data_IF_998836408821
#
_entry.id   IF_998836408821
#
_cell.length_a   1.000
_cell.length_b   1.000
_cell.length_c   1.000
_cell.angle_alpha   90.00
_cell.angle_beta   90.00
_cell.angle_gamma   90.00
#
_symmetry.space_group_name_H-M   'P 1'
#
loop_
_entity.id
_entity.type
_entity.pdbx_description
1 polymer ?
#
# COMPACT_ATOMS: atom_id res chain seq x y z
N UNK A 1 -31.47 -28.85 -20.73
CA UNK A 1 -30.45 -28.22 -20.07
C UNK A 1 -30.21 -27.27 -19.23
N UNK A 2 -30.92 -27.11 -17.56
CA UNK A 2 -30.71 -26.05 -16.85
C UNK A 2 -30.31 -26.69 -15.30
N UNK A 3 -30.03 -27.91 -15.32
CA UNK A 3 -28.96 -28.39 -14.20
C UNK A 3 -27.66 -28.25 -14.01
N UNK A 4 -27.01 -27.33 -14.87
CA UNK A 4 -25.25 -26.85 -14.36
C UNK A 4 -25.34 -25.31 -13.89
N UNK A 5 -26.46 -24.93 -13.94
CA UNK A 5 -26.32 -23.16 -13.76
C UNK A 5 -26.01 -23.42 -12.16
N UNK A 6 -26.79 -23.96 -11.22
CA UNK A 6 -27.29 -24.00 -9.76
C UNK A 6 -25.75 -24.32 -8.80
N UNK A 7 -25.17 -25.22 -9.08
CA UNK A 7 -23.71 -25.60 -8.62
C UNK A 7 -22.62 -24.68 -9.04
N UNK A 8 -22.38 -23.73 -9.85
CA UNK A 8 -21.53 -22.99 -9.97
C UNK A 8 -21.79 -21.81 -8.83
N UNK A 9 -22.92 -21.33 -8.79
CA UNK A 9 -23.19 -20.06 -8.20
C UNK A 9 -23.24 -20.61 -6.79
N UNK A 10 -23.43 -21.80 -6.15
CA UNK A 10 -22.75 -22.47 -4.86
C UNK A 10 -21.48 -22.71 -4.29
N UNK A 11 -20.60 -23.10 -5.79
CA UNK A 11 -19.62 -23.29 -5.14
C UNK A 11 -18.47 -21.85 -5.23
N UNK A 12 -18.88 -21.02 -6.31
CA UNK A 12 -18.31 -19.35 -5.95
C UNK A 12 -18.61 -18.66 -4.82
N UNK A 13 -19.48 -18.86 -4.18
CA UNK A 13 -20.52 -18.11 -2.98
C UNK A 13 -19.39 -18.36 -1.89
N UNK A 14 -19.57 -19.86 -1.61
CA UNK A 14 -18.27 -20.74 -0.83
C UNK A 14 -16.84 -20.16 -0.78
N UNK A 15 -16.41 -20.05 -2.33
CA UNK A 15 -15.36 -19.50 -2.04
C UNK A 15 -14.93 -18.09 -1.61
N UNK A 16 -15.90 -17.38 -2.30
CA UNK A 16 -15.66 -15.83 -1.55
C UNK A 16 -15.99 -15.61 -0.13
N UNK A 17 -16.61 -16.37 0.18
CA UNK A 17 -16.68 -16.59 2.35
C UNK A 17 -15.39 -16.81 2.82
N UNK A 18 -14.85 -17.55 2.27
CA UNK A 18 -13.63 -17.83 2.69
C UNK A 18 -12.11 -16.83 2.51
N UNK A 19 -12.59 -15.63 1.89
CA UNK A 19 -11.86 -14.79 1.17
C UNK A 19 -11.18 -13.72 2.62
N UNK A 20 -10.22 -13.39 2.66
CA UNK A 20 -9.96 -12.21 3.42
C UNK A 20 -10.86 -10.89 3.19
N UNK A 21 -11.34 -9.98 3.66
CA UNK A 21 -12.21 -8.77 3.41
C UNK A 21 -11.73 -7.87 2.16
N UNK A 22 -10.26 -7.72 1.82
CA UNK A 22 -9.88 -7.15 1.02
C UNK A 22 -9.69 -7.51 -0.56
N UNK A 23 -9.64 -9.13 -0.55
CA UNK A 23 -9.74 -10.05 -1.49
C UNK A 23 -10.95 -10.47 -2.18
N UNK A 24 -11.88 -10.45 -0.73
CA UNK A 24 -13.30 -10.56 -1.26
C UNK A 24 -14.05 -9.24 -2.07
N UNK A 25 -14.14 -8.11 -1.49
CA UNK A 25 -14.00 -7.16 -2.15
C UNK A 25 -13.66 -6.59 -3.38
N UNK A 26 -12.49 -7.18 -3.74
CA UNK A 26 -11.27 -7.30 -5.16
C UNK A 26 -12.24 -7.71 -6.33
N UNK A 27 -12.71 -9.23 -6.06
CA UNK A 27 -13.29 -10.39 -6.64
C UNK A 27 -14.48 -9.08 -7.02
N UNK A 28 -15.73 -9.25 -5.82
CA UNK A 28 -16.67 -8.40 -6.10
C UNK A 28 -16.34 -7.36 -7.25
N UNK A 29 -15.23 -6.52 -7.09
CA UNK A 29 -15.05 -5.65 -7.96
C UNK A 29 -14.91 -6.02 -9.49
N UNK A 30 -14.44 -7.02 -9.23
CA UNK A 30 -14.43 -7.97 -11.12
C UNK A 30 -15.52 -8.44 -11.51
N UNK A 31 -16.56 -8.66 -11.15
CA UNK A 31 -17.71 -9.08 -11.54
C UNK A 31 -18.56 -8.39 -12.32
N UNK A 32 -18.76 -9.29 -13.38
CA UNK A 32 -19.65 -8.29 -14.64
C UNK A 32 -20.97 -9.11 -15.21
N UNK A 33 -21.48 -8.57 -15.48
CA UNK A 33 -22.97 -8.96 -16.04
C UNK A 33 -22.42 -9.42 -17.54
N UNK A 34 -23.52 -10.38 -18.41
CA UNK A 34 -23.72 -11.04 -19.67
C UNK A 34 -23.04 -9.62 -21.15
N UNK A 35 -23.26 -8.90 -20.13
CA UNK A 35 -22.96 -7.39 -20.82
C UNK A 35 -21.62 -6.74 -21.04
N UNK A 36 -20.65 -7.31 -20.00
CA UNK A 36 -19.30 -6.68 -19.39
C UNK A 36 -19.55 -5.56 -18.93
N UNK A 37 -20.88 -5.38 -17.59
CA UNK A 37 -20.90 -4.25 -17.31
C UNK A 37 -20.69 -4.63 -15.50
N UNK A 38 -19.68 -3.77 -14.88
CA UNK A 38 -19.97 -4.29 -13.49
C UNK A 38 -20.83 -4.12 -12.61
N UNK A 39 -21.10 -5.25 -11.94
CA UNK A 39 -22.40 -5.84 -11.48
C UNK A 39 -22.68 -4.38 -10.20
N UNK A 40 -21.49 -4.18 -9.28
CA UNK A 40 -21.48 -3.82 -8.21
C UNK A 40 -20.34 -2.53 -8.09
N UNK A 41 -20.35 -1.64 -9.37
CA UNK A 41 -19.51 -0.68 -9.55
C UNK A 41 -19.26 0.11 -8.38
N UNK A 42 -20.54 0.31 -8.19
CA UNK A 42 -20.82 1.86 -6.99
C UNK A 42 -20.15 1.18 -5.37
N UNK A 43 -20.79 0.03 -5.40
CA UNK A 43 -20.72 -0.75 -4.05
C UNK A 43 -19.26 -1.35 -3.66
N UNK A 44 -18.49 -1.54 -4.15
CA UNK A 44 -17.12 -1.94 -4.65
C UNK A 44 -16.10 -0.96 -4.28
N UNK A 45 -16.46 0.11 -5.14
CA UNK A 45 -16.09 1.62 -5.02
C UNK A 45 -16.01 1.79 -3.85
N UNK A 46 -17.67 1.84 -2.78
CA UNK A 46 -17.74 2.50 -1.71
C UNK A 46 -16.57 1.78 -0.43
N UNK A 47 -16.93 0.02 -1.03
CA UNK A 47 -15.82 -0.54 0.26
C UNK A 47 -14.38 -0.57 -0.10
N UNK A 48 -14.16 -1.00 -1.44
CA UNK A 48 -12.24 0.27 -1.65
C UNK A 48 -12.21 1.15 -0.89
N UNK A 49 -13.09 1.97 -0.71
CA UNK A 49 -12.72 3.47 -0.07
C UNK A 49 -12.61 3.49 1.50
N UNK A 50 -13.58 2.80 2.03
CA UNK A 50 -13.96 2.19 3.33
C UNK A 50 -12.83 1.49 3.68
N UNK A 51 -12.14 0.51 3.12
CA UNK A 51 -10.64 -0.47 3.68
C UNK A 51 -9.52 0.64 3.46
N UNK A 52 -9.43 1.87 2.92
CA UNK A 52 -8.60 2.53 2.31
C UNK A 52 -8.59 3.16 3.68
N UNK A 53 -9.38 3.54 4.34
CA UNK A 53 -9.79 4.59 5.98
C UNK A 53 -8.85 4.04 6.54
N UNK A 54 -7.69 4.86 7.06
CA UNK A 54 -7.00 4.19 8.04
C UNK A 54 -7.85 4.05 9.73
N UNK A 55 -7.92 2.96 10.21
CA UNK A 55 -9.08 2.67 11.19
C UNK A 55 -8.33 3.06 12.14
N UNK A 56 -7.52 3.19 12.27
CA UNK A 56 -6.82 3.33 13.68
C UNK A 56 -5.51 4.25 13.63
N UNK A 57 -5.28 5.44 14.81
CA UNK A 57 -4.24 6.20 14.87
C UNK A 57 -2.62 5.53 15.38
N UNK A 58 -2.91 4.02 15.68
CA UNK A 58 -1.54 3.02 15.37
C UNK A 58 -0.52 3.25 13.90
N UNK A 59 -1.66 3.64 12.38
CA UNK A 59 -0.46 3.91 11.86
C UNK A 59 0.03 5.69 11.76
N UNK A 60 -0.45 6.43 12.47
CA UNK A 60 0.53 8.06 13.02
C UNK A 60 1.23 7.47 14.13
N UNK A 61 0.61 6.54 14.93
CA UNK A 61 2.29 6.45 15.98
C UNK A 61 3.00 5.65 15.05
N UNK A 62 2.87 5.07 14.08
CA UNK A 62 3.95 4.17 13.44
C UNK A 62 4.87 5.34 12.77
N UNK A 63 4.15 5.82 11.83
CA UNK A 63 5.30 7.37 11.43
C UNK A 63 6.12 8.49 12.05
N UNK A 64 5.28 8.83 13.90
CA UNK A 64 5.40 8.95 14.74
C UNK A 64 7.22 8.19 15.44
N UNK A 65 6.78 7.44 15.82
CA UNK A 65 7.99 6.20 15.87
C UNK A 65 9.07 6.27 15.12
N UNK A 66 8.82 6.27 13.52
CA UNK A 66 9.98 6.60 12.29
C UNK A 66 11.02 7.85 12.86
N UNK A 67 9.66 8.61 12.65
CA UNK A 67 10.09 10.25 12.59
C UNK A 67 10.94 10.30 14.24
N UNK A 68 10.63 10.08 15.07
CA UNK A 68 11.74 10.22 16.53
C UNK A 68 13.09 9.20 16.02
N UNK A 69 13.02 8.26 15.88
CA UNK A 69 14.45 7.12 15.39
C UNK A 69 15.01 8.00 14.17
N UNK A 70 14.24 8.51 13.51
CA UNK A 70 15.32 9.86 12.78
C UNK A 70 15.53 10.77 13.34
N UNK A 71 14.96 11.42 14.09
CA UNK A 71 15.39 13.12 15.05
C UNK A 71 15.37 12.15 15.79
N UNK A 72 17.05 12.13 16.31
CA UNK A 72 17.38 11.48 17.75
C UNK A 72 17.74 12.58 18.44
N UNK A 73 18.42 12.46 19.86
CA UNK A 73 19.11 13.49 20.36
C UNK A 73 20.23 14.08 20.06
N UNK A 74 20.30 13.12 19.68
CA UNK A 74 22.19 13.07 18.99
C UNK A 74 22.34 13.76 17.27
N UNK A 75 21.09 14.04 16.66
CA UNK A 75 20.88 14.23 15.38
C UNK A 75 19.67 15.20 15.16
N UNK A 76 19.83 16.40 16.00
CA UNK A 76 18.67 17.24 15.92
C UNK A 76 18.27 17.94 14.95
N UNK A 77 19.79 18.15 14.48
CA UNK A 77 19.72 19.32 12.87
C UNK A 77 19.28 18.55 11.98
N UNK A 78 18.64 18.23 11.41
CA UNK A 78 17.75 17.60 9.76
C UNK A 78 16.97 18.98 9.96
N UNK A 79 16.93 19.38 8.37
CA UNK A 79 16.01 20.26 7.94
C UNK A 79 14.25 19.81 7.74
N UNK A 80 13.35 20.38 7.84
CA UNK A 80 12.06 19.38 7.21
C UNK A 80 11.91 18.62 6.20
N UNK A 81 12.56 19.24 5.03
CA UNK A 81 12.44 18.63 3.70
C UNK A 81 12.73 17.05 3.60
N UNK A 82 14.24 17.19 4.50
CA UNK A 82 15.30 16.23 4.89
C UNK A 82 14.55 15.46 5.54
N UNK A 83 13.78 15.32 6.72
CA UNK A 83 13.11 14.81 7.98
C UNK A 83 12.15 14.15 7.15
N UNK A 84 11.30 14.65 6.13
CA UNK A 84 10.28 14.37 5.51
C UNK A 84 10.75 12.50 4.80
N UNK A 85 11.72 13.67 3.64
CA UNK A 85 12.08 12.30 2.69
C UNK A 85 12.74 11.08 3.22
N UNK A 86 13.21 11.28 4.57
CA UNK A 86 14.04 10.04 5.04
C UNK A 86 12.83 9.15 5.73
N UNK A 87 11.98 9.93 6.33
CA UNK A 87 10.68 9.23 7.09
C UNK A 87 10.15 8.11 5.85
N UNK A 88 9.40 9.32 4.71
CA UNK A 88 9.15 8.34 3.53
C UNK A 88 9.79 7.02 3.20
N UNK A 89 11.35 7.36 3.04
CA UNK A 89 11.77 6.02 2.42
C UNK A 89 12.03 5.16 3.61
N UNK A 90 12.04 5.34 5.11
CA UNK A 90 12.15 4.48 5.95
C UNK A 90 11.22 3.83 5.86
N UNK A 91 9.80 4.51 5.77
CA UNK A 91 8.19 3.52 5.70
C UNK A 91 7.84 3.08 4.67
N UNK A 92 7.91 3.37 3.08
CA UNK A 92 8.63 2.86 2.04
C UNK A 92 9.48 1.14 2.85
N UNK A 93 10.94 1.38 2.80
CA UNK A 93 11.41 0.08 3.14
C UNK A 93 10.93 -0.65 3.94
N UNK A 94 10.61 -0.54 4.79
CA UNK A 94 10.00 -1.03 6.33
C UNK A 94 8.73 -2.11 5.77
N UNK A 95 7.48 -1.43 4.96
CA UNK A 95 6.73 -2.26 4.01
C UNK A 95 7.11 -3.17 3.35
N UNK A 96 8.28 -2.68 2.23
CA UNK A 96 8.62 -3.61 1.46
C UNK A 96 9.94 -4.83 1.86
N UNK A 97 9.99 -4.57 3.65
CA UNK A 97 11.24 -5.79 3.95
C UNK A 97 12.67 -5.22 3.48
N UNK A 98 12.97 -4.08 2.89
CA UNK A 98 13.92 -3.76 2.86
C UNK A 98 15.30 -3.22 3.89
N UNK A 99 16.37 -3.51 3.55
CA UNK A 99 17.12 -2.69 4.67
C UNK A 99 18.96 -3.05 3.86
N UNK A 100 19.82 -2.67 4.42
CA UNK A 100 20.91 -2.66 4.31
C UNK A 100 21.68 -3.80 3.69
N UNK A 101 21.18 -4.97 3.63
CA UNK A 101 22.07 -6.32 3.02
C UNK A 101 20.83 -6.54 1.17
N UNK A 102 19.83 -6.09 1.61
CA UNK A 102 19.19 -6.36 0.21
C UNK A 102 18.67 -4.91 -1.13
N UNK A 103 18.94 -3.78 -0.33
CA UNK A 103 18.90 -2.67 -0.93
C UNK A 103 19.75 -2.52 -2.35
N UNK A 104 19.58 -3.11 -3.44
CA UNK A 104 19.85 -2.21 -4.64
C UNK A 104 20.13 -1.03 -5.14
N UNK A 105 21.60 -0.63 -5.46
CA UNK A 105 22.10 0.34 -6.12
C UNK A 105 21.63 0.67 -7.44
N UNK A 106 20.86 1.37 -8.11
CA UNK A 106 20.32 1.80 -9.58
C UNK A 106 21.35 2.76 -9.63
N UNK A 107 21.66 2.81 -11.20
CA UNK A 107 22.42 3.52 -11.57
C UNK A 107 22.04 5.06 -11.76
N UNK A 108 20.38 5.67 -11.23
CA UNK A 108 19.96 6.49 -11.48
C UNK A 108 20.22 7.09 -9.83
N UNK A 109 20.19 6.17 -9.12
CA UNK A 109 20.57 6.72 -7.68
C UNK A 109 22.57 6.94 -7.73
N UNK A 110 23.29 6.58 -8.66
CA UNK A 110 24.76 7.02 -8.93
C UNK A 110 25.10 8.45 -9.48
N UNK A 111 23.85 8.67 -10.89
CA UNK A 111 23.49 9.54 -11.39
C UNK A 111 23.16 11.04 -10.50
N UNK A 112 22.68 11.02 -9.37
CA UNK A 112 22.24 12.11 -8.38
C UNK A 112 23.07 12.40 -7.27
N UNK A 113 24.51 11.30 -7.05
CA UNK A 113 24.76 11.53 -6.45
C UNK A 113 26.49 12.28 -6.59
N UNK A 114 25.95 13.44 -7.00
CA UNK A 114 27.09 14.22 -7.58
C UNK A 114 26.98 15.57 -6.07
N UNK A 115 28.12 16.44 -6.51
CA UNK A 115 28.55 17.88 -5.87
C UNK A 115 27.48 18.76 -6.15
N UNK A 116 26.43 18.88 -7.25
CA UNK A 116 25.86 19.69 -7.81
C UNK A 116 24.46 19.74 -6.77
N UNK A 117 23.87 18.29 -7.07
CA UNK A 117 22.66 18.04 -6.26
C UNK A 117 23.04 18.07 -4.66
N UNK A 118 24.39 17.55 -4.25
CA UNK A 118 24.26 17.18 -2.54
C UNK A 118 24.66 18.39 -2.00
N UNK A 119 25.32 19.36 -2.57
CA UNK A 119 25.46 20.84 -1.94
C UNK A 119 25.11 21.66 -2.48
N UNK A 120 24.00 21.98 -3.03
CA UNK A 120 22.70 22.80 -3.58
C UNK A 120 22.69 24.07 -2.71
N UNK A 121 23.67 25.14 -2.63
CA UNK A 121 23.25 26.27 -2.07
C UNK A 121 21.92 26.85 -2.03
#
# INVERSE_FOLDING_TARGET
MEKTKGVNKSRTKKKLISLDVEEFWHQISKLEDYSELLIYKNLANLAKLCLCLPHSNAEAERIFSIVTDVKTKKRNRLGDDTLNSISVIRSSFGAKTINCTNFEVTQEHLKLHNAKTLYKK
#
